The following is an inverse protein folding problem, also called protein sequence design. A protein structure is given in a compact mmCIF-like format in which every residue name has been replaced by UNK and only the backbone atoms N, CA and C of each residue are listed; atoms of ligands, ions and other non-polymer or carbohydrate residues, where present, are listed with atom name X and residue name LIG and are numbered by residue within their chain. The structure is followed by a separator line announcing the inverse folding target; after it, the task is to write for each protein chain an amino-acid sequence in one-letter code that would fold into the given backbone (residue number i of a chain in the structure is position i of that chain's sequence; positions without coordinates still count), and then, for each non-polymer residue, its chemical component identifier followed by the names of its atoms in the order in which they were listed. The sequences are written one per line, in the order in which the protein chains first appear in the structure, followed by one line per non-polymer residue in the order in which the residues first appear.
data_IF_555326141088
#
_entry.id   IF_555326141088
#
_cell.length_a   1.000
_cell.length_b   1.000
_cell.length_c   1.000
_cell.angle_alpha   90.00
_cell.angle_beta   90.00
_cell.angle_gamma   90.00
#
_symmetry.space_group_name_H-M   'P 1'
#
loop_
_entity.id
_entity.type
_entity.pdbx_description
1 polymer ?
#
# COMPACT_ATOMS: atom_id res chain seq x y z
N UNK A 1 -21.09 -19.04 -0.87
CA UNK A 1 -19.96 -18.57 0.30
C UNK A 1 -18.49 -18.82 -0.91
N UNK A 2 -18.60 -19.59 -1.65
CA UNK A 2 -17.37 -19.53 -1.92
C UNK A 2 -17.31 -18.16 -3.54
N UNK A 3 -18.63 -18.26 -4.32
CA UNK A 3 -18.73 -17.13 -4.88
C UNK A 3 -18.42 -15.61 -4.70
N UNK A 4 -18.95 -15.37 -3.29
CA UNK A 4 -18.59 -14.32 -2.65
C UNK A 4 -17.75 -14.02 -2.34
N UNK A 5 -16.46 -14.90 -1.70
CA UNK A 5 -15.16 -14.44 -1.14
C UNK A 5 -14.18 -14.47 -2.93
N UNK A 6 -14.64 -15.04 -3.87
CA UNK A 6 -13.38 -14.62 -4.58
C UNK A 6 -13.96 -13.17 -5.20
N UNK A 7 -14.80 -12.13 -5.32
CA UNK A 7 -14.74 -10.87 -5.99
C UNK A 7 -13.49 -9.95 -5.48
N UNK A 8 -13.49 -10.17 -3.97
CA UNK A 8 -12.62 -9.61 -3.07
C UNK A 8 -10.80 -9.58 -3.49
N UNK A 9 -11.41 -10.95 -3.61
CA UNK A 9 -10.00 -11.92 -3.29
C UNK A 9 -9.25 -11.38 -5.00
N UNK A 10 -9.94 -11.18 -5.76
CA UNK A 10 -9.41 -11.01 -7.33
C UNK A 10 -9.14 -9.97 -7.53
N UNK A 11 -10.32 -9.07 -6.76
CA UNK A 11 -9.32 -6.98 -6.87
C UNK A 11 -8.08 -7.11 -5.60
N UNK A 12 -7.93 -7.85 -4.48
CA UNK A 12 -6.67 -7.79 -3.99
C UNK A 12 -5.33 -8.65 -4.76
N UNK A 13 -6.32 -9.73 -5.66
CA UNK A 13 -4.74 -10.42 -6.31
C UNK A 13 -4.34 -8.98 -7.52
N UNK A 14 -5.50 -8.47 -8.10
CA UNK A 14 -4.84 -8.51 -9.43
C UNK A 14 -4.45 -6.70 -8.68
N UNK A 15 -4.18 -6.18 -7.61
CA UNK A 15 -4.01 -5.15 -6.58
C UNK A 15 -1.99 -5.63 -6.21
N UNK A 16 -2.11 -6.81 -6.18
CA UNK A 16 -0.64 -7.14 -5.65
C UNK A 16 0.15 -7.91 -6.98
N UNK A 17 -0.56 -8.56 -8.01
CA UNK A 17 -0.13 -9.11 -9.49
C UNK A 17 0.84 -8.13 -10.26
N UNK A 18 -0.10 -6.83 -9.93
CA UNK A 18 0.63 -5.45 -10.29
C UNK A 18 2.08 -5.05 -10.15
N UNK A 19 2.84 -5.72 -8.75
CA UNK A 19 3.96 -5.41 -8.88
C UNK A 19 4.96 -6.51 -8.96
N UNK A 20 4.78 -7.62 -8.85
CA UNK A 20 5.24 -8.81 -9.51
C UNK A 20 5.44 -8.73 -10.55
N UNK A 21 4.88 -8.51 -11.62
CA UNK A 21 5.08 -8.17 -13.53
C UNK A 21 6.24 -7.36 -13.53
N UNK A 22 6.69 -6.57 -12.86
CA UNK A 22 7.75 -6.08 -13.13
C UNK A 22 9.18 -6.52 -12.71
N UNK A 23 9.05 -7.66 -12.30
CA UNK A 23 9.85 -8.41 -12.30
C UNK A 23 10.75 -9.08 -13.62
N UNK A 24 12.41 -9.04 -14.00
CA UNK A 24 12.46 -9.61 -15.01
C UNK A 24 11.78 -11.22 -15.68
N UNK A 25 11.28 -11.43 -16.13
CA UNK A 25 10.86 -12.63 -16.13
C UNK A 25 9.30 -13.44 -15.58
N UNK A 26 9.23 -12.10 -15.28
CA UNK A 26 7.54 -12.72 -14.18
C UNK A 26 6.26 -12.94 -15.65
N UNK A 27 6.33 -12.74 -16.45
CA UNK A 27 5.60 -12.85 -17.85
C UNK A 27 6.02 -12.49 -19.07
N UNK A 28 5.29 -13.03 -20.09
CA UNK A 28 6.02 -12.89 -21.43
C UNK A 28 5.09 -11.96 -22.46
N UNK A 29 4.19 -11.50 -21.74
CA UNK A 29 4.03 -10.07 -21.86
C UNK A 29 4.00 -9.26 -21.25
N UNK A 30 4.64 -7.54 -21.40
CA UNK A 30 4.85 -6.27 -21.14
C UNK A 30 3.73 -5.74 -19.97
N UNK A 31 3.47 -5.15 -18.96
CA UNK A 31 2.63 -4.82 -17.98
C UNK A 31 1.90 -4.38 -18.86
N UNK A 32 0.24 -3.96 -18.84
CA UNK A 32 -0.75 -3.32 -19.67
C UNK A 32 -0.31 -1.63 -18.69
N UNK A 33 -1.19 -0.58 -19.22
CA UNK A 33 -0.60 0.92 -18.80
C UNK A 33 -2.23 0.67 -17.26
N UNK A 34 -2.66 0.04 -17.38
CA UNK A 34 -3.70 -0.59 -16.28
C UNK A 34 -3.32 -1.02 -15.16
N UNK A 35 -2.07 -1.91 -15.17
CA UNK A 35 -1.11 -2.59 -14.04
C UNK A 35 -0.57 -1.77 -13.37
N UNK A 36 0.33 -0.88 -14.71
CA UNK A 36 1.28 0.61 -14.41
C UNK A 36 0.45 1.62 -13.53
N UNK A 37 -0.29 1.45 -13.80
CA UNK A 37 -1.75 2.88 -12.87
C UNK A 37 -1.82 2.43 -11.65
N UNK A 38 -2.21 1.27 -11.54
CA UNK A 38 -2.39 0.53 -10.17
C UNK A 38 -1.38 0.42 -9.36
N UNK A 39 -0.56 -0.28 -10.01
CA UNK A 39 0.68 0.10 -9.40
C UNK A 39 1.30 0.97 -8.66
N UNK A 40 1.19 2.23 -9.27
CA UNK A 40 1.58 3.62 -9.06
C UNK A 40 0.58 4.02 -7.80
N UNK A 41 -0.41 3.79 -7.86
CA UNK A 41 -2.12 3.96 -6.76
C UNK A 41 -1.36 3.38 -5.70
N UNK A 42 -1.00 2.09 -5.64
CA UNK A 42 -1.08 1.16 -4.65
C UNK A 42 0.76 2.15 -3.71
N UNK A 43 1.18 2.23 -4.62
CA UNK A 43 2.78 2.48 -4.08
C UNK A 43 2.46 4.22 -3.18
N UNK A 44 1.59 5.07 -3.91
CA UNK A 44 0.99 5.84 -3.34
C UNK A 44 0.05 6.32 -2.20
N UNK A 45 -0.99 5.15 -1.85
CA UNK A 45 -1.50 4.49 -0.80
C UNK A 45 -0.54 4.31 0.08
N UNK A 46 0.34 3.23 -0.13
CA UNK A 46 1.76 2.76 0.97
C UNK A 46 2.30 4.25 1.12
N UNK A 47 2.69 4.81 0.45
CA UNK A 47 3.42 5.94 1.19
C UNK A 47 2.47 7.47 1.85
N UNK A 48 1.45 7.79 1.22
CA UNK A 48 0.08 8.10 2.40
C UNK A 48 -0.32 7.72 3.60
N UNK A 49 0.03 6.01 3.40
CA UNK A 49 -0.45 5.33 4.91
C UNK A 49 0.75 6.03 5.89
N UNK A 50 2.07 5.48 5.38
CA UNK A 50 3.40 6.07 5.86
C UNK A 50 3.26 7.66 6.78
N UNK A 51 2.26 8.49 6.70
CA UNK A 51 2.65 9.76 6.81
C UNK A 51 1.03 10.02 7.55
N UNK A 52 -0.11 9.64 7.25
CA UNK A 52 -1.48 9.79 7.53
C UNK A 52 -1.91 8.60 8.31
N UNK A 53 -2.34 8.87 9.85
CA UNK A 53 -2.91 7.69 10.58
C UNK A 53 -4.01 7.02 10.06
N UNK A 54 -5.56 8.20 9.59
CA UNK A 54 -6.61 7.48 8.94
C UNK A 54 -6.47 7.07 7.69
N UNK A 55 -4.99 7.35 6.74
CA UNK A 55 -5.07 6.41 5.52
C UNK A 55 -4.56 5.06 6.35
N UNK A 56 -3.11 5.20 6.96
CA UNK A 56 -2.90 4.13 7.19
C UNK A 56 -3.80 2.99 8.38
N UNK A 57 -5.02 3.54 8.70
CA UNK A 57 -6.30 2.71 9.13
C UNK A 57 -7.04 1.76 7.81
N UNK A 58 -7.48 2.84 6.61
CA UNK A 58 -7.59 2.55 5.53
C UNK A 58 -6.96 1.32 4.65
N UNK A 59 -5.41 1.48 5.14
CA UNK A 59 -4.31 0.46 4.26
C UNK A 59 -4.39 -0.92 5.44
N UNK A 60 -4.40 -0.50 6.50
CA UNK A 60 -4.59 -1.78 7.15
C UNK A 60 -6.05 -3.30 7.77
N UNK A 61 -6.83 -2.05 7.36
CA UNK A 61 -8.49 -2.73 6.53
C UNK A 61 -8.24 -3.73 5.97
N UNK A 62 -7.51 -3.04 4.71
CA UNK A 62 -7.39 -3.92 3.61
C UNK A 62 -6.50 -4.60 3.30
N UNK A 63 -5.42 -5.07 4.24
CA UNK A 63 -4.45 -5.58 4.43
C UNK A 63 -4.67 -6.99 4.79
N UNK A 64 -5.56 -6.33 6.30
CA UNK A 64 -5.67 -7.58 7.44
C UNK A 64 -6.80 -8.18 6.67
N UNK A 65 -6.92 -8.03 5.67
CA UNK A 65 -8.82 -8.92 4.61
C UNK A 65 -9.69 -8.37 5.69
N UNK A 66 -9.79 -7.31 6.26
CA UNK A 66 -10.67 -7.07 7.12
C UNK A 66 -12.04 -6.27 6.18
N UNK A 67 -11.27 -5.50 5.31
CA UNK A 67 -12.32 -4.67 4.24
C UNK A 67 -11.55 -5.04 2.67
N UNK A 68 -12.76 -4.53 1.84
CA UNK A 68 -12.25 -4.97 0.68
C UNK A 68 -11.53 -3.88 0.14
N UNK A 69 -10.54 -4.09 -1.35
CA UNK A 69 -9.65 -3.32 -1.56
C UNK A 69 -10.50 -1.95 -2.30
N UNK A 70 -11.68 -1.74 -2.08
CA UNK A 70 -12.00 -0.75 -2.33
C UNK A 70 -12.38 0.38 -1.48
N UNK A 71 -11.70 -0.43 -0.32
CA UNK A 71 -11.26 0.77 0.95
C UNK A 71 -10.37 1.80 0.28
N UNK A 72 -9.66 1.34 -0.14
CA UNK A 72 -8.64 2.04 -0.65
C UNK A 72 -8.92 3.45 -1.54
N UNK A 73 -10.55 3.82 -1.78
CA UNK A 73 -11.32 4.47 -2.32
C UNK A 73 -11.71 5.33 -1.19
N UNK A 74 -11.95 5.29 -0.45
CA UNK A 74 -12.53 6.01 0.80
C UNK A 74 -12.14 7.48 0.83
N UNK A 75 -12.86 8.43 1.95
CA UNK A 75 -12.38 9.89 1.73
C UNK A 75 -11.12 9.58 3.00
N UNK A 76 -10.81 8.59 3.68
CA UNK A 76 -9.67 8.06 4.55
C UNK A 76 -8.56 8.20 3.75
N UNK A 77 -8.27 7.84 2.57
CA UNK A 77 -7.14 7.41 1.85
C UNK A 77 -6.96 9.00 0.84
N UNK A 78 -8.37 8.78 0.16
CA UNK A 78 -8.13 10.05 -0.77
C UNK A 78 -7.68 11.45 -0.29
N UNK A 79 -8.24 11.86 0.54
CA UNK A 79 -8.05 13.11 0.97
C UNK A 79 -6.72 13.78 1.52
N UNK A 80 -5.89 12.52 2.12
CA UNK A 80 -4.74 12.51 2.80
C UNK A 80 -3.95 12.17 1.37
N UNK A 81 -4.39 11.58 0.29
CA UNK A 81 -3.12 11.06 -0.60
C UNK A 81 -3.45 12.66 -1.67
N UNK A 82 -4.50 13.25 -1.58
CA UNK A 82 -4.84 14.60 -2.72
C UNK A 82 -3.93 15.74 -1.85
N UNK A 83 -4.07 16.26 -0.29
CA UNK A 83 -3.45 17.10 0.58
C UNK A 83 -2.31 16.84 0.33
N UNK A 84 -1.44 15.22 0.63
CA UNK A 84 -0.15 14.95 0.64
C UNK A 84 0.19 15.36 2.40
N UNK A 85 1.61 14.84 2.74
CA UNK A 85 2.00 14.81 3.94
C UNK A 85 2.00 15.89 4.65
N UNK A 86 1.53 16.33 6.15
CA UNK A 86 1.39 17.70 6.77
C UNK A 86 2.56 17.38 7.74
N UNK A 87 3.05 16.22 7.91
CA UNK A 87 4.54 16.71 8.82
C UNK A 87 5.68 16.24 7.52
N UNK A 88 6.94 16.55 7.95
CA UNK A 88 8.27 16.11 7.07
C UNK A 88 8.66 14.63 7.27
N UNK A 89 9.10 14.15 6.74
CA UNK A 89 10.24 12.73 7.11
C UNK A 89 10.93 13.04 8.35
N UNK A 90 10.61 12.26 8.76
CA UNK A 90 11.96 12.15 10.00
C UNK A 90 13.23 11.38 9.16
N UNK A 91 14.27 12.49 9.72
CA UNK A 91 15.70 12.58 8.98
C UNK A 91 16.47 11.33 9.37
N UNK A 92 15.95 10.60 10.46
CA UNK A 92 16.24 9.27 11.31
C UNK A 92 15.82 8.08 12.27
N UNK A 93 16.14 7.00 12.02
CA UNK A 93 15.02 6.45 12.96
C UNK A 93 15.12 6.71 14.38
N UNK A 94 14.04 6.71 15.20
CA UNK A 94 13.19 7.44 15.89
C UNK A 94 13.78 6.25 17.41
N UNK A 95 14.72 6.17 17.61
CA UNK A 95 15.66 5.19 18.06
C UNK A 95 16.19 6.14 19.40
N UNK A 96 15.85 5.55 21.03
CA UNK A 96 16.55 6.17 21.78
C UNK A 96 18.17 5.50 21.75
N UNK A 97 18.93 6.63 22.87
CA UNK A 97 20.56 6.05 22.63
C UNK A 97 21.00 4.99 23.00
N UNK A 98 20.22 4.18 23.90
CA UNK A 98 20.25 3.31 24.45
C UNK A 98 19.55 1.84 23.25
N UNK A 99 18.53 1.82 22.38
CA UNK A 99 18.29 1.19 21.49
C UNK A 99 19.66 1.38 20.49
N UNK A 100 20.32 2.08 19.92
CA UNK A 100 21.15 2.43 19.11
C UNK A 100 22.15 1.41 19.36
N UNK A 101 22.96 1.77 20.14
CA UNK A 101 23.97 1.09 21.10
C UNK A 101 23.32 -0.33 21.05
N UNK A 102 22.52 -1.18 21.22
CA UNK A 102 22.09 -2.33 21.24
C UNK A 102 21.92 -3.01 20.24
N UNK A 103 21.83 -1.92 18.50
CA UNK A 103 21.60 -2.11 17.30
C UNK A 103 23.53 -2.29 16.57
N UNK A 104 24.14 -1.95 17.22
CA UNK A 104 25.28 -1.62 16.22
C UNK A 104 26.22 -3.05 17.09
N UNK A 105 26.91 -3.86 15.95
CA UNK A 105 27.42 -5.26 16.06
C UNK A 105 28.26 -5.12 16.85
#
# INVERSE_FOLDING_TARGET
LQRAASRPVAAAWDLAVGQDVFYPGATDTPPTAAERFLARFVDRAVATGARNPRAMSALLDVMSMEKPATRLFSPDMLIPMLFGPKKPHLDRAPLTEAERKAALP
#
